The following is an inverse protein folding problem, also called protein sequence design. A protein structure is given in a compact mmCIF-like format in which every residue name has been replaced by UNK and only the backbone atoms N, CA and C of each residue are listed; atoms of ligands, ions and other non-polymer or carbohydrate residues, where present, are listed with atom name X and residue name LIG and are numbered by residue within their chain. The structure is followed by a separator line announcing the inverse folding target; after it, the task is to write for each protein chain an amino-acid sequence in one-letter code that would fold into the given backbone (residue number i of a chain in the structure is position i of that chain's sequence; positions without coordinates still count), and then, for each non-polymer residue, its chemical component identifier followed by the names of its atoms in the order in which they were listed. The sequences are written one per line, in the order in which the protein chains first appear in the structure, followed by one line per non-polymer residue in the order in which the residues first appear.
data_IF_938571983941
#
_entry.id   IF_938571983941
#
_cell.length_a   1.000
_cell.length_b   1.000
_cell.length_c   1.000
_cell.angle_alpha   90.00
_cell.angle_beta   90.00
_cell.angle_gamma   90.00
#
_symmetry.space_group_name_H-M   'P 1'
#
loop_
_entity.id
_entity.type
_entity.pdbx_description
1 polymer ?
#
# COMPACT_ATOMS: atom_id res chain seq x y z
N UNK A 1 -9.13 -1.35 -23.91
CA UNK A 1 -7.34 -1.28 -23.60
C UNK A 1 -7.66 -0.29 -22.63
N UNK A 2 -7.99 0.60 -22.69
CA UNK A 2 -8.39 1.72 -21.42
C UNK A 2 -8.24 0.92 -19.75
N UNK A 3 -9.16 -0.13 -19.96
CA UNK A 3 -8.89 -0.59 -18.41
C UNK A 3 -7.88 -1.49 -18.11
N UNK A 4 -7.38 -2.31 -19.13
CA UNK A 4 -6.48 -2.75 -18.78
C UNK A 4 -5.31 -2.32 -18.29
N UNK A 5 -5.22 -0.77 -18.87
CA UNK A 5 -3.84 -0.18 -18.56
C UNK A 5 -4.26 0.15 -17.22
N UNK A 6 -4.98 0.89 -16.77
CA UNK A 6 -5.27 0.78 -14.98
C UNK A 6 -4.95 -0.46 -14.18
N UNK A 7 -5.49 -1.95 -14.58
CA UNK A 7 -5.58 -2.88 -13.79
C UNK A 7 -3.84 -3.29 -13.85
N UNK A 8 -3.22 -3.17 -14.70
CA UNK A 8 -1.67 -3.14 -15.12
C UNK A 8 -0.95 -2.17 -13.93
N UNK A 9 -1.55 -1.14 -13.87
CA UNK A 9 -1.07 -0.10 -12.74
C UNK A 9 -1.12 -0.31 -11.27
N UNK A 10 -2.65 -1.29 -11.13
CA UNK A 10 -2.53 -1.69 -10.13
C UNK A 10 -1.77 -2.90 -9.42
N UNK A 11 -1.67 -3.96 -10.29
CA UNK A 11 -0.98 -4.94 -10.42
C UNK A 11 0.77 -4.34 -10.23
N UNK A 12 1.53 -3.35 -10.65
CA UNK A 12 2.70 -2.63 -10.67
C UNK A 12 2.95 -2.55 -9.01
N UNK A 13 2.16 -1.59 -9.07
CA UNK A 13 1.75 -1.00 -7.29
C UNK A 13 1.82 -2.18 -6.47
N UNK A 14 0.80 -2.90 -6.69
CA UNK A 14 0.93 -4.00 -5.32
C UNK A 14 2.16 -4.65 -5.49
N UNK A 15 3.10 -5.16 -6.59
CA UNK A 15 3.78 -5.87 -6.60
C UNK A 15 5.12 -5.27 -6.02
N UNK A 16 4.97 -3.68 -5.86
CA UNK A 16 5.90 -2.97 -5.36
C UNK A 16 5.79 -3.07 -3.73
N UNK A 17 4.57 -3.17 -3.44
CA UNK A 17 4.42 -3.38 -2.09
C UNK A 17 4.71 -4.76 -1.54
N UNK A 18 4.34 -5.73 -2.44
CA UNK A 18 5.50 -7.34 -1.96
C UNK A 18 7.23 -7.52 -2.53
N UNK A 19 7.59 -5.99 -2.85
CA UNK A 19 8.90 -5.55 -2.89
C UNK A 19 9.24 -5.11 -1.18
N UNK A 20 8.50 -4.56 -0.86
CA UNK A 20 8.89 -3.53 0.23
C UNK A 20 8.82 -4.59 1.55
N UNK A 21 7.72 -5.67 1.41
CA UNK A 21 7.76 -6.42 2.62
C UNK A 21 8.23 -7.29 2.70
N UNK A 22 8.82 -8.13 1.28
CA UNK A 22 9.56 -9.31 1.31
C UNK A 22 11.17 -8.96 1.75
N UNK A 23 11.24 -7.65 1.76
CA UNK A 23 12.82 -6.92 1.34
C UNK A 23 13.37 -6.63 2.95
N UNK A 24 11.53 -5.90 3.43
CA UNK A 24 12.12 -5.80 5.61
C UNK A 24 13.05 -6.92 5.99
N UNK A 25 12.71 -8.03 6.24
CA UNK A 25 13.42 -9.46 6.72
C UNK A 25 14.80 -9.57 6.81
N UNK A 26 15.43 -9.77 5.43
CA UNK A 26 16.52 -10.00 5.28
C UNK A 26 17.80 -8.57 5.62
N UNK A 27 16.50 -7.27 5.41
CA UNK A 27 17.72 -6.03 5.87
C UNK A 27 17.70 -6.53 7.33
N UNK A 28 16.94 -7.36 8.25
CA UNK A 28 17.00 -6.91 9.87
C UNK A 28 18.77 -6.62 10.00
N UNK A 29 19.53 -7.92 10.23
CA UNK A 29 20.56 -8.64 10.76
C UNK A 29 21.73 -7.31 9.90
N UNK A 30 21.36 -6.58 8.59
CA UNK A 30 22.42 -5.71 8.51
C UNK A 30 21.87 -4.07 9.38
N UNK A 31 20.72 -4.00 8.94
CA UNK A 31 20.27 -2.67 10.38
C UNK A 31 20.92 -2.91 11.83
N UNK A 32 20.80 -4.05 12.55
CA UNK A 32 20.77 -4.00 13.96
C UNK A 32 22.93 -3.86 13.88
N UNK A 33 23.67 -4.49 12.41
CA UNK A 33 24.98 -4.50 12.66
C UNK A 33 25.23 -3.10 12.58
N UNK A 34 24.58 -2.37 11.24
CA UNK A 34 24.83 -0.49 10.90
C UNK A 34 24.89 0.30 12.54
N UNK A 35 23.37 -0.10 13.60
CA UNK A 35 23.26 0.70 14.37
C UNK A 35 23.78 0.27 15.91
N UNK A 36 23.90 -0.87 15.76
CA UNK A 36 24.23 -1.59 16.91
C UNK A 36 23.35 -1.56 17.75
N UNK A 37 22.17 -1.88 17.32
CA UNK A 37 20.99 -1.96 17.86
C UNK A 37 20.66 -3.50 18.32
N UNK A 38 20.00 -3.54 19.91
CA UNK A 38 19.23 -5.24 20.19
C UNK A 38 18.21 -5.44 18.82
N UNK A 39 18.21 -6.57 18.72
CA UNK A 39 16.46 -7.12 18.61
C UNK A 39 15.58 -6.54 18.35
N UNK A 40 14.88 -6.46 20.17
CA UNK A 40 13.84 -5.64 20.57
C UNK A 40 13.87 -3.62 19.66
N UNK A 41 14.86 -3.30 19.61
CA UNK A 41 14.94 -2.13 19.08
C UNK A 41 14.04 -2.35 17.53
N UNK A 42 15.38 -2.91 16.98
CA UNK A 42 15.00 -3.26 15.57
C UNK A 42 13.10 -3.57 14.84
N UNK A 43 12.64 -4.40 16.09
CA UNK A 43 11.49 -4.66 16.39
C UNK A 43 10.48 -3.67 16.39
N UNK A 44 10.81 -2.42 16.69
CA UNK A 44 9.76 -1.20 16.61
C UNK A 44 9.53 -0.59 15.44
N UNK A 45 10.28 -1.14 14.37
CA UNK A 45 10.31 -0.84 12.52
C UNK A 45 9.13 -1.35 12.23
N UNK A 46 8.78 -2.80 12.44
CA UNK A 46 7.38 -3.25 12.35
C UNK A 46 6.71 -2.97 12.81
N UNK A 47 6.60 -2.60 14.66
CA UNK A 47 5.43 -2.32 15.54
C UNK A 47 4.90 -0.68 14.45
N UNK A 48 5.69 0.07 14.15
CA UNK A 48 5.76 1.46 13.53
C UNK A 48 5.00 1.58 12.14
N UNK A 49 5.52 0.71 11.10
CA UNK A 49 4.89 -0.08 10.03
C UNK A 49 3.20 -0.46 10.16
N UNK A 50 3.29 -1.41 11.63
CA UNK A 50 1.83 -1.68 11.60
C UNK A 50 1.00 -0.11 12.29
N UNK A 51 1.61 0.53 12.86
CA UNK A 51 1.20 1.69 13.10
C UNK A 51 0.22 2.76 12.24
N UNK A 52 1.41 2.58 11.24
CA UNK A 52 1.62 3.55 10.27
C UNK A 52 -0.03 3.20 9.46
N UNK A 53 0.25 2.07 9.27
CA UNK A 53 -1.19 1.13 8.71
C UNK A 53 -2.02 1.01 9.06
N UNK A 54 -2.47 0.84 10.37
CA UNK A 54 -3.68 1.13 10.99
C UNK A 54 -4.01 2.45 11.02
N UNK A 55 -3.17 3.42 10.60
CA UNK A 55 -3.81 4.87 11.34
C UNK A 55 -4.24 5.14 9.64
N UNK A 56 -3.71 4.47 8.54
CA UNK A 56 -3.97 5.03 6.81
C UNK A 56 -5.44 3.83 6.75
N UNK A 57 -5.38 2.74 7.50
CA UNK A 57 -6.66 1.92 7.09
C UNK A 57 -8.47 2.54 7.94
N UNK A 58 -7.81 3.43 9.22
CA UNK A 58 -8.79 4.38 9.38
C UNK A 58 -9.08 5.85 8.80
N UNK A 59 -8.27 6.46 8.37
CA UNK A 59 -8.13 7.87 7.63
C UNK A 59 -8.37 7.47 6.24
N UNK A 60 -8.16 6.09 5.58
CA UNK A 60 -8.68 5.94 4.15
C UNK A 60 -9.80 6.10 3.61
N UNK A 61 -11.04 5.43 5.04
CA UNK A 61 -12.62 6.35 4.37
C UNK A 61 -12.80 7.71 4.47
N UNK A 62 -12.12 8.54 5.64
CA UNK A 62 -12.22 9.61 5.43
C UNK A 62 -11.52 10.35 4.33
N UNK A 63 -10.71 10.23 4.31
CA UNK A 63 -10.05 10.87 2.67
C UNK A 63 -10.60 10.37 1.56
N UNK A 64 -10.89 9.16 1.66
CA UNK A 64 -11.58 8.72 -0.03
C UNK A 64 -13.03 9.29 -0.12
N UNK A 65 -13.53 9.58 0.90
CA UNK A 65 -15.06 10.34 0.57
C UNK A 65 -14.28 11.83 0.20
N UNK A 66 -13.93 12.23 0.83
CA UNK A 66 -13.17 13.87 0.66
C UNK A 66 -12.68 14.52 -0.58
N UNK A 67 -11.68 13.37 -1.09
CA UNK A 67 -10.56 13.67 -2.04
C UNK A 67 -11.16 13.11 -3.29
N UNK A 68 -11.70 11.57 -3.20
CA UNK A 68 -11.71 10.44 -3.92
C UNK A 68 -10.83 9.84 -4.61
N UNK A 69 -11.06 8.64 -5.10
CA UNK A 69 -9.53 7.90 -5.10
C UNK A 69 -8.92 7.74 -6.13
N UNK A 70 -8.82 8.77 -7.15
CA UNK A 70 -7.84 9.08 -7.46
C UNK A 70 -6.73 9.75 -6.96
N UNK A 71 -7.11 10.75 -6.07
CA UNK A 71 -6.05 11.67 -5.56
C UNK A 71 -5.69 10.60 -3.91
N UNK A 72 -6.35 9.71 -3.53
CA UNK A 72 -6.24 9.08 -2.35
C UNK A 72 -4.97 7.97 -2.27
N UNK A 73 -5.09 7.56 -3.80
CA UNK A 73 -4.07 6.65 -4.21
C UNK A 73 -2.66 7.18 -4.74
N UNK A 74 -2.28 8.34 -5.14
CA UNK A 74 -1.26 9.19 -5.11
C UNK A 74 -0.89 10.11 -4.02
N UNK A 75 -1.73 10.26 -3.06
CA UNK A 75 -1.34 10.62 -2.03
C UNK A 75 -0.77 9.30 -0.86
N UNK A 76 -1.43 8.16 -1.10
CA UNK A 76 -0.17 6.55 -0.49
C UNK A 76 0.72 6.56 -1.00
N UNK A 77 1.02 6.46 -2.79
CA UNK A 77 2.49 6.43 -3.26
C UNK A 77 3.35 7.36 -2.75
N UNK A 78 2.88 8.74 -2.65
CA UNK A 78 3.63 9.93 -2.22
C UNK A 78 4.12 9.67 -0.76
N UNK A 79 3.35 9.55 0.25
CA UNK A 79 3.76 9.03 1.56
C UNK A 79 4.52 7.51 1.45
N UNK A 80 4.64 6.39 0.73
CA UNK A 80 5.51 5.68 0.97
C UNK A 80 6.86 6.19 0.22
N UNK A 81 6.90 7.09 -0.59
CA UNK A 81 8.16 7.49 -1.14
C UNK A 81 8.63 8.38 -0.27
N UNK A 82 8.45 9.29 0.69
CA UNK A 82 8.55 10.17 1.43
C UNK A 82 9.19 9.46 2.53
N UNK A 83 8.92 8.08 2.77
CA UNK A 83 9.05 7.22 3.91
C UNK A 83 10.46 6.39 3.09
N UNK A 84 10.94 5.91 2.07
CA UNK A 84 12.00 5.69 1.71
C UNK A 84 13.10 6.77 1.41
N UNK A 85 12.79 7.91 1.07
CA UNK A 85 13.52 9.18 0.98
C UNK A 85 14.27 9.44 2.22
N UNK A 86 13.57 9.07 3.10
CA UNK A 86 13.82 9.95 4.82
C UNK A 86 14.83 8.63 5.09
N UNK A 87 14.65 7.40 4.66
CA UNK A 87 15.49 6.23 4.87
C UNK A 87 16.90 6.44 4.12
N UNK A 88 16.97 6.58 3.07
CA UNK A 88 18.04 6.35 1.80
C UNK A 88 19.36 6.75 2.78
N UNK A 89 19.33 7.82 3.31
CA UNK A 89 20.48 8.74 3.63
C UNK A 89 20.78 7.86 5.11
N UNK A 90 20.62 7.12 5.35
CA UNK A 90 21.00 5.93 6.54
C UNK A 90 20.92 7.14 7.96
N UNK A 91 19.45 7.51 7.92
CA UNK A 91 19.40 8.57 9.67
C UNK A 91 19.42 7.51 10.78
N UNK A 92 19.61 8.43 11.91
CA UNK A 92 19.79 7.79 13.06
C UNK A 92 18.42 7.01 13.31
N UNK A 93 18.08 6.05 14.19
CA UNK A 93 17.25 5.03 14.26
C UNK A 93 16.09 5.29 14.25
N UNK A 94 15.57 6.74 15.24
CA UNK A 94 14.34 6.39 15.45
C UNK A 94 13.58 7.80 14.41
N UNK A 95 14.41 8.11 13.35
CA UNK A 95 14.35 8.46 11.76
C UNK A 95 13.94 7.57 10.97
N UNK A 96 14.28 6.18 11.07
CA UNK A 96 14.20 5.39 10.21
C UNK A 96 12.73 4.90 10.63
N UNK A 97 12.60 5.02 11.79
CA UNK A 97 10.85 4.98 12.86
C UNK A 97 9.86 5.47 12.24
N UNK A 98 9.90 6.46 12.44
CA UNK A 98 9.03 7.43 11.18
C UNK A 98 9.07 7.26 9.93
N UNK A 99 9.99 6.92 9.32
CA UNK A 99 9.76 6.58 7.91
C UNK A 99 9.52 5.26 7.34
N UNK A 100 9.20 4.84 8.26
CA UNK A 100 8.78 2.88 8.81
C UNK A 100 6.78 3.61 9.00
N UNK A 101 6.68 4.57 9.37
CA UNK A 101 5.30 4.69 9.65
C UNK A 101 4.60 5.31 8.52
N UNK A 102 5.51 6.30 7.62
CA UNK A 102 5.02 6.92 6.69
C UNK A 102 5.04 5.91 5.23
N UNK A 103 5.76 5.14 5.41
CA UNK A 103 5.80 3.83 4.41
C UNK A 103 3.93 2.65 4.72
N UNK A 104 4.24 2.55 6.05
CA UNK A 104 3.36 1.17 6.19
C UNK A 104 1.28 2.37 5.84
N UNK A 105 1.46 4.16 6.08
CA UNK A 105 0.43 4.40 6.03
C UNK A 105 0.17 4.37 4.38
N UNK A 106 1.33 5.00 3.53
CA UNK A 106 1.17 4.99 2.34
C UNK A 106 0.80 3.40 1.78
N UNK A 107 1.22 2.64 2.22
CA UNK A 107 1.38 1.27 1.83
C UNK A 107 -0.88 0.92 2.26
N UNK A 108 -0.60 1.32 3.35
CA UNK A 108 -2.69 0.72 3.33
C UNK A 108 -3.33 1.56 3.02
N UNK A 109 -3.11 2.76 2.06
CA UNK A 109 -3.90 3.74 1.22
C UNK A 109 -3.66 2.72 -0.13
N UNK A 110 -2.38 2.20 -0.61
CA UNK A 110 -2.48 2.42 -2.03
C UNK A 110 -3.45 0.39 -1.91
N UNK A 111 -3.08 -0.33 -1.32
CA UNK A 111 -3.51 -1.24 -0.80
C UNK A 111 -5.22 -1.29 -0.78
N UNK A 112 -5.71 -0.69 0.33
CA UNK A 112 -7.35 -0.65 0.40
C UNK A 112 -8.14 0.16 -1.19
N UNK A 113 -7.52 0.77 -1.62
CA UNK A 113 -7.53 1.64 -3.10
C UNK A 113 -7.72 1.00 -4.19
N UNK A 114 -6.21 -0.44 -4.40
CA UNK A 114 -6.34 -1.35 -4.81
C UNK A 114 -7.32 -2.37 -5.55
N UNK A 115 -7.36 -2.65 -3.91
CA UNK A 115 -8.39 -3.80 -3.58
C UNK A 115 -10.12 -3.61 -3.73
N UNK A 116 -10.43 -2.27 -3.45
CA UNK A 116 -11.50 -1.78 -3.63
C UNK A 116 -11.94 -0.97 -5.00
N UNK A 117 -10.89 -1.14 -6.13
CA UNK A 117 -11.37 -0.64 -7.49
C UNK A 117 -11.08 -1.98 -8.11
N UNK A 118 -10.78 -3.45 -8.08
CA UNK A 118 -11.08 -4.24 -8.23
C UNK A 118 -12.07 -4.88 -8.39
N UNK A 119 -12.32 -5.19 -6.53
CA UNK A 119 -13.49 -5.54 -6.41
C UNK A 119 -14.97 -4.82 -6.46
N UNK A 120 -15.04 -3.55 -7.41
CA UNK A 120 -15.70 -2.98 -8.14
C UNK A 120 -15.90 -3.68 -9.60
N UNK A 121 -14.65 -4.59 -10.42
CA UNK A 121 -15.33 -4.44 -11.21
C UNK A 121 -16.24 -6.02 -11.18
N UNK A 122 -17.06 -5.60 -12.33
CA UNK A 122 -17.78 -7.30 -12.43
C UNK A 122 -17.92 -8.15 -13.30
N UNK A 123 -16.58 -7.69 -13.88
CA UNK A 123 -16.65 -9.31 -14.85
C UNK A 123 -15.03 -9.65 -14.04
N UNK A 124 -15.08 -10.66 -13.87
CA UNK A 124 -13.74 -11.89 -13.44
C UNK A 124 -13.01 -11.12 -12.25
N UNK A 125 -14.00 -10.77 -11.29
CA UNK A 125 -12.99 -9.77 -10.07
C UNK A 125 -12.84 -11.15 -9.32
N UNK A 126 -12.85 -12.20 -8.93
CA UNK A 126 -12.26 -13.03 -8.29
C UNK A 126 -11.01 -13.42 -9.39
N UNK A 127 -10.62 -13.58 -10.29
CA UNK A 127 -9.89 -13.80 -10.98
C UNK A 127 -9.11 -12.78 -10.94
N UNK A 128 -9.32 -11.41 -11.22
CA UNK A 128 -8.39 -10.19 -11.34
C UNK A 128 -8.01 -10.02 -10.11
N UNK A 129 -8.68 -9.97 -8.73
CA UNK A 129 -8.06 -10.09 -7.78
C UNK A 129 -7.13 -11.39 -7.24
N UNK A 130 -7.03 -12.32 -7.85
CA UNK A 130 -5.83 -13.51 -7.91
C UNK A 130 -4.58 -13.38 -8.75
N UNK A 131 -5.04 -12.80 -9.67
CA UNK A 131 -3.80 -12.13 -10.56
C UNK A 131 -3.01 -10.82 -9.98
N UNK A 132 -3.58 -10.41 -8.98
CA UNK A 132 -3.28 -8.84 -8.65
C UNK A 132 -2.24 -9.26 -7.11
N UNK A 133 -2.81 -10.62 -6.43
CA UNK A 133 -2.02 -10.94 -5.54
C UNK A 133 -0.84 -11.95 -5.86
N UNK A 134 -1.23 -12.45 -6.97
CA UNK A 134 -0.03 -13.14 -8.29
C UNK A 134 1.01 -12.32 -8.12
N UNK A 135 0.76 -11.28 -8.66
CA UNK A 135 1.69 -9.80 -8.34
C UNK A 135 2.64 -9.46 -7.31
N UNK A 136 1.54 -9.35 -6.08
CA UNK A 136 2.51 -9.29 -4.81
C UNK A 136 3.26 -10.23 -4.85
N UNK A 137 3.04 -11.51 -4.36
CA UNK A 137 3.74 -12.21 -4.36
C UNK A 137 5.05 -12.73 -4.77
N UNK A 138 4.83 -12.23 -6.44
CA UNK A 138 6.38 -12.36 -7.26
C UNK A 138 6.63 -10.97 -6.67
N UNK A 139 6.65 -10.03 -6.08
CA UNK A 139 7.42 -9.00 -5.44
C UNK A 139 7.88 -9.64 -4.36
N UNK A 140 7.09 -9.78 -3.51
CA UNK A 140 7.37 -10.44 -2.24
C UNK A 140 8.95 -11.47 -2.48
N UNK A 141 8.57 -12.37 -3.22
CA UNK A 141 9.63 -13.73 -3.94
C UNK A 141 10.62 -12.99 -4.48
N UNK A 142 11.09 -11.89 -5.31
CA UNK A 142 12.06 -11.37 -5.75
C UNK A 142 12.87 -10.34 -5.06
N UNK A 143 12.18 -9.72 -3.86
CA UNK A 143 12.25 -9.05 -2.85
C UNK A 143 13.96 -9.66 -1.62
N UNK A 144 14.03 -10.73 -1.55
CA UNK A 144 15.19 -11.19 -0.51
C UNK A 144 16.59 -11.25 -1.51
N UNK A 145 16.17 -11.60 -2.88
CA UNK A 145 17.45 -11.43 -3.46
C UNK A 145 18.24 -10.31 -3.95
N UNK A 146 17.55 -9.78 -3.91
CA UNK A 146 17.66 -7.77 -3.88
C UNK A 146 18.41 -7.18 -2.58
N UNK A 147 17.20 -7.66 -1.22
CA UNK A 147 18.23 -7.70 -0.18
C UNK A 147 18.88 -7.92 0.27
N UNK A 148 19.02 -9.26 -0.17
CA UNK A 148 20.57 -10.35 0.52
C UNK A 148 21.66 -9.39 -0.44
N UNK A 149 21.95 -9.26 -2.04
CA UNK A 149 22.75 -8.56 -2.21
C UNK A 149 23.28 -7.64 -1.60
N UNK A 150 22.27 -6.74 -1.25
CA UNK A 150 22.55 -5.17 -0.68
C UNK A 150 22.79 -5.08 0.62
N UNK A 151 22.62 -6.35 1.25
CA UNK A 151 22.76 -6.69 2.54
C UNK A 151 24.85 -7.14 3.15
N UNK A 152 24.59 -7.33 2.08
CA UNK A 152 26.58 -8.16 1.63
C UNK A 152 27.25 -6.92 1.58
N UNK A 153 26.82 -5.42 1.73
CA UNK A 153 27.80 -4.43 0.93
C UNK A 153 27.42 -3.76 2.04
N UNK A 154 28.92 -2.61 2.32
CA UNK A 154 29.09 -1.86 3.50
C UNK A 154 28.02 -0.80 3.32
N UNK A 155 27.13 -0.45 2.26
CA UNK A 155 26.08 0.68 2.55
C UNK A 155 24.82 -0.12 2.08
N UNK A 156 24.01 -0.85 3.19
CA UNK A 156 23.05 -1.68 2.75
C UNK A 156 21.74 -0.41 2.89
N UNK A 157 21.98 0.69 2.71
CA UNK A 157 21.05 1.49 2.50
C UNK A 157 20.87 2.07 1.17
N UNK A 158 21.58 1.39 0.15
CA UNK A 158 21.39 1.51 -1.28
C UNK A 158 19.77 0.79 -1.44
N UNK A 159 19.65 -0.44 -0.78
CA UNK A 159 18.55 -0.77 -1.22
C UNK A 159 17.28 -0.20 -1.14
N UNK A 160 17.26 0.86 -0.41
CA UNK A 160 15.89 2.20 -0.18
C UNK A 160 16.24 2.84 -1.29
N UNK A 161 17.53 3.20 -1.78
CA UNK A 161 17.35 4.43 -2.92
C UNK A 161 16.73 3.48 -4.28
N UNK A 162 17.01 1.76 -4.24
CA UNK A 162 16.06 0.95 -5.27
C UNK A 162 14.72 1.24 -4.63
N UNK A 163 13.98 1.01 -3.69
CA UNK A 163 12.85 0.81 -3.24
C UNK A 163 12.16 2.70 -3.44
N UNK A 164 13.65 3.85 -3.36
CA UNK A 164 12.19 4.57 -4.14
C UNK A 164 12.43 5.32 -5.14
N UNK A 165 13.55 5.01 -6.05
CA UNK A 165 13.23 4.36 -7.41
C UNK A 165 11.92 4.13 -8.00
N UNK A 166 12.00 2.66 -7.74
CA UNK A 166 10.56 1.69 -7.58
C UNK A 166 8.88 2.65 -7.41
N UNK A 167 9.15 3.55 -6.04
CA UNK A 167 8.05 4.18 -5.66
C UNK A 167 7.85 5.29 -6.74
N UNK A 168 9.01 6.10 -7.04
CA UNK A 168 8.84 7.07 -8.01
C UNK A 168 7.99 6.65 -9.32
N UNK A 169 8.48 5.35 -10.01
CA UNK A 169 8.09 4.81 -10.83
C UNK A 169 6.34 4.37 -10.84
N UNK A 170 6.10 3.90 -9.20
CA UNK A 170 4.88 3.79 -8.91
C UNK A 170 3.92 5.16 -8.85
N UNK A 171 4.39 6.47 -8.59
CA UNK A 171 3.80 7.58 -8.77
C UNK A 171 3.64 8.12 -10.09
N UNK A 172 4.40 7.58 -10.67
CA UNK A 172 4.17 8.36 -11.91
C UNK A 172 3.11 7.73 -12.84
N UNK A 173 3.99 6.21 -12.63
CA UNK A 173 2.28 5.06 -13.08
C UNK A 173 0.72 5.43 -12.61
N UNK A 174 1.16 5.69 -11.49
CA UNK A 174 -0.16 6.17 -11.03
C UNK A 174 -1.13 7.60 -11.30
N UNK A 175 -0.49 8.22 -11.97
CA UNK A 175 -0.59 9.79 -12.40
C UNK A 175 -0.79 9.55 -13.16
N UNK A 176 -0.30 9.04 -14.57
CA UNK A 176 -0.38 8.58 -15.83
C UNK A 176 -1.53 8.00 -15.86
N UNK A 177 -2.20 6.74 -15.15
CA UNK A 177 -2.72 5.83 -15.22
C UNK A 177 -4.02 6.23 -15.20
N UNK A 178 -4.39 7.23 -14.22
CA UNK A 178 -5.66 7.66 -13.23
C UNK A 178 -5.87 8.87 -13.34
N UNK A 179 -4.66 9.66 -13.55
CA UNK A 179 -5.00 11.30 -13.90
C UNK A 179 -5.62 12.00 -12.71
N UNK A 180 -5.95 11.85 -11.31
CA UNK A 180 -6.84 12.30 -10.50
C UNK A 180 -8.42 11.94 -10.80
N UNK A 181 -8.79 10.88 -11.53
CA UNK A 181 -10.04 11.28 -11.90
C UNK A 181 -10.50 10.25 -10.66
N UNK A 182 -11.74 10.36 -10.63
CA UNK A 182 -12.92 9.36 -9.56
C UNK A 182 -13.36 8.46 -10.02
N UNK A 183 -12.91 7.24 -8.99
CA UNK A 183 -13.48 5.48 -9.74
C UNK A 183 -14.60 5.17 -10.12
N UNK A 184 -15.38 6.15 -9.78
CA UNK A 184 -16.66 5.86 -10.15
C UNK A 184 -16.57 6.71 -12.48
N UNK A 185 -16.10 7.67 -12.36
CA UNK A 185 -15.47 8.11 -13.76
C UNK A 185 -14.74 7.10 -14.44
N UNK A 186 -13.23 6.24 -14.08
CA UNK A 186 -12.65 5.39 -14.70
C UNK A 186 -13.69 4.12 -14.66
N UNK A 187 -14.65 3.80 -13.63
CA UNK A 187 -15.73 2.23 -14.03
C UNK A 187 -16.41 3.10 -14.69
N UNK A 188 -16.98 3.87 -15.16
CA UNK A 188 -18.25 4.63 -16.20
C UNK A 188 -17.46 4.45 -17.48
N UNK A 189 -16.35 4.93 -17.44
CA UNK A 189 -16.07 4.78 -19.33
C UNK A 189 -15.21 3.69 -19.27
N UNK A 190 -14.76 2.59 -17.98
CA UNK A 190 -14.97 1.37 -18.24
C UNK A 190 -16.45 0.90 -18.72
N UNK A 191 -17.45 1.23 -19.01
CA UNK A 191 -18.88 0.70 -19.62
C UNK A 191 -19.70 -0.50 -18.43
N UNK A 192 -18.32 0.09 -16.85
CA UNK A 192 -19.21 -1.14 -15.82
C UNK A 192 -20.00 0.24 -15.07
N UNK A 193 -21.39 0.61 -15.18
CA UNK A 193 -21.76 1.62 -14.04
C UNK A 193 -21.38 0.64 -12.92
N UNK A 194 -21.10 1.05 -11.90
CA UNK A 194 -20.95 0.69 -10.07
C UNK A 194 -22.21 0.05 -10.34
N UNK A 195 -22.17 -1.09 -9.69
CA UNK A 195 -23.21 -1.23 -9.13
C UNK A 195 -23.93 -0.83 -7.91
N UNK A 196 -25.47 -0.42 -8.40
CA UNK A 196 -25.65 0.91 -7.35
C UNK A 196 -25.04 1.10 -6.06
N UNK A 197 -24.95 2.12 -6.59
CA UNK A 197 -25.07 2.94 -4.88
C UNK A 197 -26.54 2.92 -4.56
N UNK A 198 -26.86 1.81 -4.01
CA UNK A 198 -28.08 2.11 -3.10
C UNK A 198 -28.17 3.37 -2.41
N UNK A 199 -28.36 4.64 -3.19
CA UNK A 199 -28.69 5.98 -2.75
C UNK A 199 -29.91 5.53 -2.13
N UNK A 200 -30.21 4.21 -1.38
CA UNK A 200 -31.35 4.88 -0.14
C UNK A 200 -30.44 6.17 0.50
N UNK A 201 -31.21 7.11 0.39
CA UNK A 201 -30.98 8.41 0.77
C UNK A 201 -30.49 8.28 2.75
N UNK A 202 -29.32 8.45 2.57
CA UNK A 202 -28.27 8.45 3.47
C UNK A 202 -28.79 10.02 4.59
N UNK A 203 -29.25 9.26 5.68
CA UNK A 203 -29.31 10.67 6.54
C UNK A 203 -28.18 10.32 7.68
N UNK A 204 -27.51 11.60 7.85
CA UNK A 204 -26.32 11.82 8.27
C UNK A 204 -26.24 11.07 9.61
N UNK A 205 -25.87 9.90 9.13
CA UNK A 205 -25.49 8.96 10.05
C UNK A 205 -24.10 8.22 9.74
N UNK A 206 -23.16 8.35 10.89
CA UNK A 206 -21.11 8.18 10.65
C UNK A 206 -21.40 6.47 9.82
N UNK A 207 -20.99 6.88 8.81
CA UNK A 207 -20.62 5.42 8.04
C UNK A 207 -20.00 4.87 8.34
N UNK A 208 -18.98 4.70 9.49
CA UNK A 208 -18.13 3.95 10.50
C UNK A 208 -19.43 2.88 11.36
N UNK A 209 -19.98 3.90 12.08
CA UNK A 209 -20.88 2.73 12.75
C UNK A 209 -21.93 2.43 11.81
N UNK A 210 -22.40 2.15 10.66
CA UNK A 210 -23.08 1.40 9.83
C UNK A 210 -21.81 -0.31 9.57
N UNK A 211 -20.37 0.58 9.02
CA UNK A 211 -19.71 -0.41 8.35
C UNK A 211 -19.56 -1.36 10.01
N UNK A 212 -19.37 -0.70 10.75
CA UNK A 212 -18.81 -1.66 12.24
C UNK A 212 -20.03 -2.14 12.87
N UNK A 213 -21.21 -1.65 12.17
CA UNK A 213 -22.71 -2.71 12.51
C UNK A 213 -22.91 -3.84 12.05
N UNK A 214 -22.18 -4.59 10.96
CA UNK A 214 -22.08 -5.41 10.34
C UNK A 214 -21.57 -6.36 10.73
N UNK A 215 -21.94 -7.76 11.38
CA UNK A 215 -21.55 -8.57 12.31
C UNK A 215 -20.21 -9.56 11.14
N UNK A 216 -20.56 -9.38 10.01
CA UNK A 216 -19.37 -10.09 8.98
C UNK A 216 -18.52 -9.62 9.04
N UNK A 217 -17.97 -8.47 9.82
CA UNK A 217 -16.77 -7.54 9.50
C UNK A 217 -16.09 -7.86 10.93
N UNK A 218 -17.11 -8.13 12.20
CA UNK A 218 -16.39 -8.35 13.08
C UNK A 218 -15.67 -9.55 13.43
N UNK A 219 -16.65 -11.04 12.25
CA UNK A 219 -15.83 -11.89 12.41
C UNK A 219 -14.09 -11.87 11.14
N UNK A 220 -14.58 -10.95 10.22
CA UNK A 220 -13.01 -10.91 8.96
C UNK A 220 -12.08 -10.41 10.04
N UNK A 221 -12.48 -8.88 10.65
CA UNK A 221 -11.42 -8.49 11.87
C UNK A 221 -10.49 -9.23 12.42
N UNK A 222 -11.48 -10.11 13.30
CA UNK A 222 -11.04 -11.56 14.00
C UNK A 222 -9.99 -12.42 13.05
N UNK A 223 -10.20 -12.80 11.77
CA UNK A 223 -9.76 -13.61 11.03
C UNK A 223 -8.47 -12.64 10.86
N UNK A 224 -8.80 -11.56 10.35
CA UNK A 224 -7.13 -11.20 10.13
C UNK A 224 -6.13 -10.90 10.99
N UNK A 225 -7.06 -11.08 12.43
CA UNK A 225 -5.70 -10.27 13.14
C UNK A 225 -5.40 -11.93 13.78
N UNK A 226 -5.63 -13.54 13.22
CA UNK A 226 -5.14 -14.57 13.30
C UNK A 226 -3.79 -14.67 11.97
#
# INVERSE_FOLDING_TARGET
RKRMIHFVALCWCIFIEGCNDGSTGPLLPAIQSGYNIGFSIVALLFVSNCIGFVTGAILNVYINEKLGFGKTVVIGAISQLIGYVMIAPSPPFPVMVVGYAFIGFGLSFQNAQANGFVASLKDNMTTKLGIMHAAYGLGAFSSPFLATYFSAQPRWSFHYIVLAALAISNVVVLILAFRFRKQDDILAEGGQYAAESTTSAIPDSNLYRQILGFRSIHFLTLFALI
#
